data_IF_754448932248
#
_entry.id   IF_754448932248
#
_cell.length_a   1.000
_cell.length_b   1.000
_cell.length_c   1.000
_cell.angle_alpha   90.00
_cell.angle_beta   90.00
_cell.angle_gamma   90.00
#
_symmetry.space_group_name_H-M   'P 1'
#
loop_
_entity.id
_entity.type
_entity.pdbx_description
1 polymer ?
#
# COMPACT_ATOMS: atom_id res chain seq x y z
N UNK A 1 25.91 24.34 8.01
CA UNK A 1 24.92 23.85 7.09
C UNK A 1 24.41 22.81 7.78
N UNK A 2 24.73 21.52 8.51
CA UNK A 2 24.06 20.58 9.05
C UNK A 2 23.09 20.62 9.61
N UNK A 3 22.64 21.76 10.30
CA UNK A 3 20.87 21.76 11.10
C UNK A 3 19.91 21.84 9.83
N UNK A 4 20.09 22.31 9.31
CA UNK A 4 18.88 23.20 7.77
C UNK A 4 19.17 21.41 6.95
N UNK A 5 19.87 20.74 6.70
CA UNK A 5 19.84 19.24 5.90
C UNK A 5 19.10 18.72 6.70
N UNK A 6 18.85 18.73 8.02
CA UNK A 6 18.94 17.74 8.91
C UNK A 6 16.88 17.96 9.15
N UNK A 7 16.51 19.47 9.33
CA UNK A 7 15.47 19.87 9.53
C UNK A 7 14.73 18.94 8.08
N UNK A 8 15.28 19.46 7.20
CA UNK A 8 14.88 19.11 5.58
C UNK A 8 14.06 17.71 5.37
N UNK A 9 15.14 16.73 5.97
CA UNK A 9 14.86 15.31 6.40
C UNK A 9 13.55 15.15 6.95
N UNK A 10 13.42 15.94 7.90
CA UNK A 10 12.58 15.33 8.76
C UNK A 10 11.21 15.59 8.20
N UNK A 11 11.03 16.76 7.73
CA UNK A 11 9.73 17.22 6.99
C UNK A 11 9.98 16.34 6.04
N UNK A 12 10.70 15.62 5.25
CA UNK A 12 10.73 14.78 3.97
C UNK A 12 9.91 13.22 4.68
N UNK A 13 10.39 13.01 6.04
CA UNK A 13 10.04 11.86 6.49
C UNK A 13 8.35 12.03 6.82
N UNK A 14 8.39 12.48 7.76
CA UNK A 14 6.55 13.35 8.30
C UNK A 14 5.85 13.26 7.06
N UNK A 15 5.96 14.12 6.05
CA UNK A 15 5.46 14.09 4.79
C UNK A 15 5.10 12.39 4.24
N UNK A 16 6.25 11.72 3.62
CA UNK A 16 6.10 10.51 3.55
C UNK A 16 5.25 9.76 4.18
N UNK A 17 5.19 9.56 5.52
CA UNK A 17 4.52 9.01 6.50
C UNK A 17 3.34 9.09 6.22
N UNK A 18 2.74 10.75 6.71
CA UNK A 18 1.53 10.31 6.25
C UNK A 18 0.62 10.41 5.24
N UNK A 19 1.66 10.74 3.57
CA UNK A 19 1.14 10.20 3.06
C UNK A 19 0.69 8.48 2.54
N UNK A 20 1.85 7.81 3.18
CA UNK A 20 1.53 6.19 3.21
C UNK A 20 0.48 5.84 4.01
N UNK A 21 0.59 6.55 5.52
CA UNK A 21 -0.35 5.61 6.18
C UNK A 21 -1.80 6.31 5.73
N UNK A 22 -2.10 7.06 4.81
CA UNK A 22 -3.18 7.26 4.19
C UNK A 22 -3.53 6.42 3.25
N UNK A 23 -2.67 6.17 1.94
CA UNK A 23 -2.48 5.40 1.38
C UNK A 23 -3.46 4.11 1.46
N UNK A 24 -2.39 3.17 2.46
CA UNK A 24 -2.36 2.01 3.24
C UNK A 24 -3.89 1.84 4.13
N UNK A 25 -4.17 2.69 5.12
CA UNK A 25 -5.52 3.04 5.11
C UNK A 25 -6.90 2.55 4.03
N UNK A 26 -6.84 3.51 3.11
CA UNK A 26 -7.89 3.70 1.98
C UNK A 26 -7.53 2.53 1.94
N UNK A 27 -6.46 1.45 1.11
CA UNK A 27 -6.57 0.75 0.43
C UNK A 27 -6.68 -0.69 1.00
N UNK A 28 -6.81 -0.78 2.29
CA UNK A 28 -7.62 -1.60 3.49
C UNK A 28 -9.03 -1.33 3.42
N UNK A 29 -9.47 -0.28 3.57
CA UNK A 29 -10.90 -0.21 2.99
C UNK A 29 -11.60 -0.18 1.79
N UNK A 30 -11.12 -0.72 0.74
CA UNK A 30 -11.50 -1.27 -0.46
C UNK A 30 -11.40 -2.39 -0.59
N UNK A 31 -10.48 -3.54 0.02
CA UNK A 31 -9.81 -4.34 0.14
C UNK A 31 -11.14 -5.12 0.61
N UNK A 32 -11.35 -4.18 1.88
CA UNK A 32 -12.16 -4.60 2.44
C UNK A 32 -13.71 -4.68 2.37
N UNK A 33 -14.01 -3.87 1.58
CA UNK A 33 -14.94 -3.42 0.53
C UNK A 33 -15.34 -4.75 -0.18
N UNK A 34 -13.90 -5.16 -0.84
CA UNK A 34 -13.98 -6.30 -1.97
C UNK A 34 -14.34 -7.22 -1.94
N UNK A 35 -13.60 -8.00 -0.55
CA UNK A 35 -14.10 -9.17 0.54
C UNK A 35 -15.25 -9.57 0.60
N UNK A 36 -16.45 -8.26 0.88
CA UNK A 36 -17.57 -8.73 0.78
C UNK A 36 -18.30 -8.77 -0.18
N UNK A 37 -17.72 -8.59 -1.69
CA UNK A 37 -18.23 -8.36 -3.11
C UNK A 37 -17.46 -9.84 -3.74
N UNK A 38 -16.44 -10.35 -3.27
CA UNK A 38 -15.62 -11.27 -4.02
C UNK A 38 -16.02 -12.26 -4.08
N UNK A 39 -16.28 -12.90 -5.12
CA UNK A 39 -17.11 -14.43 -5.81
C UNK A 39 -15.75 -15.44 -5.42
N UNK A 40 -14.22 -15.25 -6.15
CA UNK A 40 -13.70 -16.85 -5.52
C UNK A 40 -13.33 -16.55 -4.23
N UNK A 41 -13.24 -17.63 -3.13
CA UNK A 41 -13.01 -18.24 -2.29
C UNK A 41 -11.55 -18.09 -1.84
N UNK A 42 -10.72 -18.60 -2.83
CA UNK A 42 -9.58 -18.56 -2.75
C UNK A 42 -9.02 -17.02 -2.33
N UNK A 43 -9.37 -16.61 -3.70
CA UNK A 43 -8.61 -14.73 -3.90
C UNK A 43 -9.41 -14.03 -2.27
N UNK A 44 -10.41 -14.33 -1.92
CA UNK A 44 -11.16 -13.57 -0.78
C UNK A 44 -10.29 -14.59 0.82
N UNK A 45 -10.37 -15.51 0.71
CA UNK A 45 -8.97 -15.44 1.72
C UNK A 45 -7.61 -15.31 1.50
N UNK A 46 -7.12 -14.74 0.93
CA UNK A 46 -5.85 -14.26 0.48
C UNK A 46 -6.10 -12.37 0.81
N UNK A 47 -7.34 -11.39 0.37
CA UNK A 47 -8.09 -10.63 0.21
C UNK A 47 -7.56 -10.17 2.41
N UNK A 48 -8.31 -11.13 2.74
CA UNK A 48 -8.43 -10.70 4.03
C UNK A 48 -7.02 -10.81 5.01
N UNK A 49 -5.92 -11.30 4.42
CA UNK A 49 -4.49 -11.12 4.76
C UNK A 49 -3.93 -9.74 4.38
N UNK A 50 -4.10 -9.31 3.35
CA UNK A 50 -3.65 -7.93 2.19
C UNK A 50 -4.02 -7.04 3.50
N UNK A 51 -5.44 -7.16 3.69
CA UNK A 51 -6.28 -5.94 4.55
C UNK A 51 -5.88 -5.64 5.85
N UNK A 52 -5.40 -7.12 6.68
CA UNK A 52 -4.91 -7.30 7.75
C UNK A 52 -3.47 -6.31 7.79
N UNK A 53 -2.94 -6.53 7.10
CA UNK A 53 -1.26 -5.99 6.52
C UNK A 53 -1.48 -4.98 7.05
N UNK A 54 -1.96 -4.60 5.51
CA UNK A 54 -2.80 -3.03 5.09
C UNK A 54 -2.76 -1.73 6.60
N UNK A 55 -4.01 -2.47 7.04
CA UNK A 55 -4.10 -1.44 8.63
C UNK A 55 -2.94 -1.55 9.35
N UNK A 56 -2.22 -2.95 9.08
CA UNK A 56 -1.24 -2.54 9.96
C UNK A 56 0.17 -1.77 10.14
N UNK A 57 0.39 -1.59 8.41
CA UNK A 57 1.24 -0.82 7.94
C UNK A 57 0.86 0.57 8.05
N UNK A 58 -0.51 1.02 7.53
CA UNK A 58 -0.99 2.33 8.41
C UNK A 58 -1.13 3.02 9.68
N UNK A 59 -1.15 1.94 10.55
CA UNK A 59 -1.24 2.14 11.86
C UNK A 59 0.48 1.89 12.36
N UNK A 60 1.12 1.66 11.93
CA UNK A 60 2.50 1.69 11.99
C UNK A 60 3.32 3.05 12.14
N UNK A 61 2.85 3.24 10.82
CA UNK A 61 3.36 4.59 9.79
C UNK A 61 2.38 6.00 10.58
N UNK A 62 1.45 5.82 10.83
CA UNK A 62 0.81 6.99 11.73
C UNK A 62 1.51 6.60 12.96
N UNK A 63 1.44 6.05 14.15
CA UNK A 63 2.57 5.88 15.15
C UNK A 63 3.72 6.42 14.94
N UNK A 64 4.53 6.46 13.66
CA UNK A 64 5.53 6.71 13.93
C UNK A 64 5.96 8.42 13.32
N UNK A 65 4.76 8.58 12.35
CA UNK A 65 4.65 10.10 12.20
C UNK A 65 4.11 10.71 13.10
N UNK A 66 3.29 10.31 14.41
CA UNK A 66 2.93 11.50 15.15
C UNK A 66 4.38 11.41 16.30
N UNK A 67 5.76 10.24 16.60
CA UNK A 67 6.32 10.09 17.17
C UNK A 67 7.04 11.18 16.97
N UNK A 68 7.17 11.39 15.38
CA UNK A 68 7.83 12.47 14.86
C UNK A 68 7.07 13.98 15.03
N UNK A 69 6.31 14.31 15.78
CA UNK A 69 5.38 15.39 16.05
C UNK A 69 4.70 15.64 14.92
N UNK A 70 4.18 15.49 13.91
CA UNK A 70 2.95 15.09 13.01
C UNK A 70 2.30 14.79 13.43
N UNK A 71 1.37 15.10 12.35
CA UNK A 71 -0.45 14.76 12.79
C UNK A 71 -1.07 14.40 11.22
N UNK A 72 -1.91 12.99 11.12
CA UNK A 72 -2.45 13.19 10.09
C UNK A 72 -3.69 13.59 9.20
N UNK A 73 -2.98 14.23 8.25
CA UNK A 73 -3.84 15.33 7.23
C UNK A 73 -3.94 14.79 6.14
N UNK A 74 -3.20 13.92 5.42
CA UNK A 74 -3.07 13.40 4.16
C UNK A 74 -4.49 13.17 3.70
N UNK A 75 -4.81 13.45 2.53
CA UNK A 75 -6.02 12.40 1.82
C UNK A 75 -5.90 11.56 0.64
N UNK A 76 -5.83 10.74 0.26
CA UNK A 76 -5.72 9.91 -0.77
C UNK A 76 -5.91 10.93 -2.31
N UNK A 77 -5.40 10.80 -3.28
CA UNK A 77 -5.67 11.88 -4.07
C UNK A 77 -6.82 11.28 -5.24
N UNK A 78 -7.57 12.25 -6.64
CA UNK A 78 -8.59 11.05 -7.06
C UNK A 78 -8.20 10.08 -7.72
N UNK A 79 -7.14 9.86 -8.28
CA UNK A 79 -6.68 8.42 -9.17
C UNK A 79 -6.86 7.61 -8.00
N UNK A 80 -6.34 7.45 -7.26
CA UNK A 80 -6.18 6.73 -5.85
C UNK A 80 -7.94 6.56 -5.73
N UNK A 81 -8.39 7.16 -5.58
CA UNK A 81 -10.01 7.39 -4.99
C UNK A 81 -11.11 6.54 -5.89
N UNK A 82 -10.34 6.68 -7.34
CA UNK A 82 -11.06 5.96 -8.27
C UNK A 82 -10.53 4.42 -8.39
N UNK A 83 -9.63 4.38 -8.50
CA UNK A 83 -9.41 2.80 -8.37
C UNK A 83 -9.79 2.37 -7.47
N UNK A 84 -9.69 2.61 -6.11
CA UNK A 84 -10.65 1.99 -4.62
C UNK A 84 -11.83 1.64 -4.85
N UNK A 85 -12.90 2.90 -5.27
CA UNK A 85 -14.68 2.55 -5.92
C UNK A 85 -14.53 1.42 -6.77
N UNK A 86 -13.53 1.55 -7.76
CA UNK A 86 -13.63 0.25 -8.45
C UNK A 86 -13.58 -0.96 -7.54
N UNK A 87 -12.45 -1.29 -6.83
CA UNK A 87 -11.94 -2.39 -6.17
C UNK A 87 -13.55 -2.64 -5.35
N UNK A 88 -14.17 -2.00 -4.77
CA UNK A 88 -15.21 -2.09 -3.54
C UNK A 88 -16.74 -2.07 -4.40
N UNK A 89 -17.12 -2.09 -6.13
CA UNK A 89 -17.93 -2.65 -7.09
C UNK A 89 -17.71 -4.01 -6.48
N UNK A 90 -19.69 -4.12 -6.70
CA UNK A 90 -20.17 -5.25 -7.05
C UNK A 90 -20.36 -6.26 -8.73
N UNK A 91 -20.21 -4.65 -9.35
CA UNK A 91 -20.36 -4.97 -10.54
C UNK A 91 -19.55 -5.08 -11.23
N UNK A 92 -17.91 -5.30 -11.02
CA UNK A 92 -16.86 -5.43 -11.52
C UNK A 92 -16.33 -6.88 -11.20
N UNK A 93 -15.99 -7.50 -11.94
CA UNK A 93 -15.22 -8.73 -11.58
C UNK A 93 -13.97 -8.82 -11.45
N UNK A 94 -13.97 -9.67 -10.01
CA UNK A 94 -12.39 -10.31 -9.20
C UNK A 94 -11.57 -10.23 -10.25
N UNK A 95 -11.25 -11.02 -11.12
CA UNK A 95 -10.58 -10.62 -12.59
C UNK A 95 -10.16 -9.17 -12.84
N UNK A 96 -11.15 -8.43 -13.28
CA UNK A 96 -11.16 -6.81 -13.70
C UNK A 96 -10.44 -5.85 -12.75
N UNK A 97 -10.95 -6.59 -11.49
CA UNK A 97 -10.10 -5.57 -10.24
C UNK A 97 -8.83 -6.17 -9.81
N UNK A 98 -8.37 -7.38 -10.13
CA UNK A 98 -7.02 -7.83 -10.11
C UNK A 98 -5.94 -7.45 -11.37
N UNK A 99 -6.53 -7.31 -12.03
CA UNK A 99 -5.98 -6.72 -13.82
C UNK A 99 -5.82 -4.92 -13.51
N UNK A 100 -6.73 -4.60 -12.77
CA UNK A 100 -6.34 -2.91 -12.70
C UNK A 100 -5.38 -2.40 -11.57
N UNK A 101 -5.65 -3.48 -10.24
CA UNK A 101 -4.64 -3.30 -9.36
C UNK A 101 -3.36 -3.59 -10.38
N UNK A 102 -3.09 -4.15 -10.80
CA UNK A 102 -1.66 -5.10 -11.07
C UNK A 102 -1.08 -3.80 -12.03
N UNK A 103 -1.54 -3.47 -12.99
CA UNK A 103 -1.21 -2.27 -13.85
C UNK A 103 -0.76 -1.18 -13.22
N UNK A 104 -0.78 -1.08 -12.18
CA UNK A 104 -0.18 0.30 -11.11
C UNK A 104 1.29 -0.27 -10.63
N UNK A 105 1.24 -1.46 -10.61
CA UNK A 105 2.50 -2.46 -10.62
C UNK A 105 3.26 -2.88 -11.89
N UNK A 106 3.26 -2.28 -12.71
CA UNK A 106 3.97 -2.94 -13.97
C UNK A 106 5.41 -3.40 -13.87
N UNK A 107 5.85 -5.13 -13.78
CA UNK A 107 6.82 -5.46 -13.57
C UNK A 107 7.85 -5.20 -13.90
N UNK A 108 8.75 -4.55 -13.10
CA UNK A 108 10.13 -4.09 -13.52
C UNK A 108 10.64 -2.20 -12.97
N UNK A 109 9.38 -1.85 -12.39
CA UNK A 109 10.16 -0.55 -12.00
C UNK A 109 10.53 -0.58 -10.79
N UNK A 110 11.31 0.36 -10.03
CA UNK A 110 11.51 0.01 -8.45
C UNK A 110 10.18 0.62 -8.33
N UNK A 111 10.34 -0.03 -6.91
CA UNK A 111 9.87 -0.24 -5.46
C UNK A 111 9.91 1.34 -4.97
N UNK A 112 8.61 1.94 -5.18
CA UNK A 112 9.11 3.90 -5.26
C UNK A 112 8.77 3.63 -3.66
N UNK A 113 8.75 2.63 -2.70
CA UNK A 113 8.83 3.12 -1.05
C UNK A 113 10.19 3.10 -1.13
N UNK A 114 10.63 1.37 -1.59
CA UNK A 114 12.26 1.34 -1.48
C UNK A 114 13.26 2.38 -2.13
N UNK A 115 12.61 3.17 -2.93
CA UNK A 115 13.79 4.66 -3.51
C UNK A 115 13.78 6.16 -2.70
N UNK A 116 12.28 5.88 -1.80
CA UNK A 116 12.14 6.83 -0.73
C UNK A 116 13.40 6.19 0.29
N UNK A 117 13.36 4.92 1.19
CA UNK A 117 13.82 4.23 1.66
C UNK A 117 14.90 4.39 2.11
N UNK A 118 15.82 4.42 0.59
CA UNK A 118 17.01 4.49 0.55
C UNK A 118 17.71 6.04 1.04
N UNK A 119 17.02 6.92 0.67
CA UNK A 119 17.09 8.04 1.21
C UNK A 119 17.01 8.48 2.42
N UNK A 120 16.44 7.91 3.30
CA UNK A 120 16.72 8.31 5.11
C UNK A 120 18.06 8.05 5.13
N UNK A 121 18.78 8.48 5.17
CA UNK A 121 20.38 8.64 6.26
C UNK A 121 20.25 8.71 7.78
N UNK A 122 19.19 9.55 8.33
CA UNK A 122 19.55 9.33 9.91
C UNK A 122 18.45 9.46 10.87
N UNK A 123 17.98 7.93 10.31
CA UNK A 123 16.37 7.72 11.39
C UNK A 123 16.52 6.60 10.65
N UNK A 124 16.75 5.66 11.47
CA UNK A 124 17.10 3.99 11.17
C UNK A 124 15.82 3.51 11.65
N UNK A 125 15.55 4.03 12.58
CA UNK A 125 14.12 3.28 13.29
C UNK A 125 13.31 3.24 11.84
N UNK A 126 12.75 4.60 11.15
CA UNK A 126 12.33 4.75 10.07
C UNK A 126 12.37 4.08 8.86
N UNK A 127 13.49 4.35 8.27
CA UNK A 127 13.94 3.00 8.03
C UNK A 127 14.01 2.05 8.18
N UNK A 128 14.12 1.27 8.77
CA UNK A 128 13.77 -0.30 8.96
C UNK A 128 12.38 -0.51 9.05
N UNK A 129 11.46 0.29 9.78
CA UNK A 129 9.99 0.10 9.65
C UNK A 129 9.82 0.31 8.12
N UNK A 130 10.12 0.85 7.05
CA UNK A 130 9.47 1.13 5.97
C UNK A 130 10.18 -0.03 5.05
N UNK A 131 11.42 -0.31 5.10
CA UNK A 131 11.92 -1.79 4.35
C UNK A 131 11.15 -2.77 4.89
N UNK A 132 10.76 -3.44 5.86
CA UNK A 132 10.09 -4.49 6.44
C UNK A 132 8.78 -4.46 5.87
N UNK A 133 7.77 -3.10 5.80
CA UNK A 133 7.01 -3.31 5.10
C UNK A 133 7.09 -3.58 3.43
N UNK A 134 8.22 -2.88 2.71
CA UNK A 134 8.54 -3.01 1.78
C UNK A 134 8.27 -4.50 1.26
N UNK A 135 8.93 -5.38 2.23
CA UNK A 135 8.66 -6.54 2.00
C UNK A 135 7.80 -7.19 2.00
N UNK A 136 6.88 -7.18 3.11
CA UNK A 136 5.17 -7.55 2.92
C UNK A 136 4.65 -7.38 1.72
N UNK A 137 4.69 -6.00 1.52
CA UNK A 137 4.06 -5.41 -0.01
C UNK A 137 4.67 -6.02 -1.78
N UNK A 138 5.71 -6.59 -1.40
CA UNK A 138 6.23 -7.30 -2.32
C UNK A 138 5.95 -8.30 -1.96
N UNK A 139 5.51 -9.17 -1.19
CA UNK A 139 5.10 -10.40 -1.09
C UNK A 139 3.23 -10.25 -1.25
N UNK A 140 2.42 -9.26 -1.17
CA UNK A 140 1.57 -9.68 -1.16
C UNK A 140 1.47 -9.10 -2.92
N UNK A 141 1.99 -8.60 -3.70
CA UNK A 141 2.14 -8.35 -5.42
C UNK A 141 2.22 -9.29 -5.76
N UNK A 142 3.29 -10.56 -5.29
CA UNK A 142 3.88 -11.68 -5.73
C UNK A 142 2.63 -12.65 -5.48
N UNK A 143 1.92 -12.56 -4.52
CA UNK A 143 0.61 -13.09 -4.68
C UNK A 143 -0.66 -12.76 -5.78
N UNK A 144 -1.13 -11.35 -5.14
CA UNK A 144 -2.08 -10.78 -6.74
C UNK A 144 -1.84 -11.50 -7.80
N UNK A 145 -0.65 -11.47 -8.10
CA UNK A 145 0.32 -12.33 -9.64
C UNK A 145 -0.43 -13.30 -9.82
N UNK A 146 0.46 -14.30 -8.99
CA UNK A 146 -0.10 -15.83 -8.99
C UNK A 146 -1.40 -15.93 -9.05
N UNK A 147 -2.21 -15.02 -8.18
CA UNK A 147 -3.87 -15.26 -7.81
C UNK A 147 -4.21 -14.79 -9.44
N UNK A 148 -4.10 -13.63 -10.05
CA UNK A 148 -4.31 -13.57 -11.67
C UNK A 148 -4.40 -14.39 -12.74
N UNK A 149 -2.51 -15.18 -12.62
CA UNK A 149 -2.45 -16.38 -13.39
C UNK A 149 -3.78 -17.60 -13.41
N UNK A 150 -3.93 -17.59 -12.28
CA UNK A 150 -4.56 -18.73 -11.53
C UNK A 150 -6.38 -18.55 -12.16
N UNK A 151 -6.55 -17.55 -12.04
CA UNK A 151 -8.17 -16.73 -12.50
C UNK A 151 -8.19 -16.89 -13.88
N UNK A 152 -7.16 -17.09 -14.65
CA UNK A 152 -6.99 -16.75 -16.17
C UNK A 152 -7.13 -18.16 -16.91
N UNK A 153 -6.29 -19.37 -16.02
CA UNK A 153 -6.25 -20.30 -16.77
C UNK A 153 -7.78 -21.52 -16.26
N UNK A 154 -8.41 -20.85 -15.57
CA UNK A 154 -9.63 -21.60 -15.45
C UNK A 154 -11.09 -21.34 -16.12
N UNK A 155 -10.59 -20.44 -16.98
CA UNK A 155 -11.39 -20.07 -18.10
C UNK A 155 -11.00 -20.41 -19.55
N UNK A 156 -9.64 -20.97 -19.45
CA UNK A 156 -9.42 -21.66 -21.05
C UNK A 156 -9.57 -23.11 -21.36
#
# INVERSE_FOLDING_TARGET
MLRHETDDQAVEIVGLLDEFQAAERAGAEAVEAWVGVCRDARLRGGLKVVRTRDLGHASLAEGRLRALGGVPSVRVGRELASLLAMLASPEVSDRAKLAALLARFPGGLEDPLAAVVRRIERDDETRSLLETIADDERTTLAWLRRMSDTLEHEQA
#
